data_IF_560683206049
#
_entry.id   IF_560683206049
#
_cell.length_a   1.000
_cell.length_b   1.000
_cell.length_c   1.000
_cell.angle_alpha   90.00
_cell.angle_beta   90.00
_cell.angle_gamma   90.00
#
_symmetry.space_group_name_H-M   'P 1'
#
loop_
_entity.id
_entity.type
_entity.pdbx_description
1 polymer ?
#
# COMPACT_ATOMS: atom_id res chain seq x y z
N UNK A 1 44.90 -63.41 -17.49
CA UNK A 1 43.13 -62.55 -17.57
C UNK A 1 42.75 -61.35 -16.77
N UNK A 2 43.17 -60.33 -17.32
CA UNK A 2 43.32 -59.18 -16.38
C UNK A 2 42.22 -59.28 -16.41
N UNK A 3 41.20 -58.89 -15.12
CA UNK A 3 39.89 -57.96 -14.84
C UNK A 3 40.11 -56.67 -14.88
N UNK A 4 39.63 -55.88 -15.61
CA UNK A 4 39.51 -54.23 -15.15
C UNK A 4 38.67 -54.29 -13.85
N UNK A 5 39.27 -53.57 -13.16
CA UNK A 5 38.51 -53.42 -11.24
C UNK A 5 36.84 -52.55 -11.90
N UNK A 6 35.78 -52.88 -11.11
CA UNK A 6 34.74 -52.22 -11.02
C UNK A 6 34.35 -51.24 -10.87
N UNK A 7 33.65 -49.74 -11.83
CA UNK A 7 33.23 -48.85 -12.14
C UNK A 7 33.58 -48.20 -9.91
N UNK A 8 33.63 -46.86 -9.69
CA UNK A 8 33.30 -46.64 -8.21
C UNK A 8 31.80 -46.74 -8.36
N UNK A 9 31.77 -46.60 -7.02
CA UNK A 9 29.91 -46.62 -6.71
C UNK A 9 29.55 -45.20 -7.36
N UNK A 10 28.30 -44.96 -7.23
CA UNK A 10 28.72 -43.10 -7.65
C UNK A 10 28.33 -42.88 -6.37
N UNK A 11 28.96 -41.39 -6.44
CA UNK A 11 29.30 -40.86 -5.39
C UNK A 11 27.51 -40.35 -4.18
N UNK A 12 27.78 -40.63 -3.11
CA UNK A 12 26.36 -40.43 -2.22
C UNK A 12 26.21 -38.30 -2.18
N UNK A 13 26.78 -38.01 -3.42
CA UNK A 13 26.25 -36.72 -2.96
C UNK A 13 25.23 -35.89 -4.28
N UNK A 14 24.56 -37.32 -5.06
CA UNK A 14 23.44 -36.86 -5.45
C UNK A 14 22.23 -36.37 -4.99
N UNK A 15 21.99 -36.80 -3.51
CA UNK A 15 20.90 -36.33 -2.76
C UNK A 15 21.54 -34.83 -2.30
N UNK A 16 22.16 -34.13 -2.35
CA UNK A 16 22.95 -32.42 -1.83
C UNK A 16 22.79 -31.86 -2.91
N UNK A 17 22.91 -32.40 -4.13
CA UNK A 17 22.96 -31.56 -5.54
C UNK A 17 21.70 -31.16 -5.45
N UNK A 18 20.59 -31.79 -5.21
CA UNK A 18 19.15 -30.90 -5.52
C UNK A 18 18.64 -30.35 -3.99
N UNK A 19 19.12 -30.48 -2.79
CA UNK A 19 19.25 -29.74 -2.05
C UNK A 19 19.93 -28.09 -2.05
N UNK A 20 20.60 -27.99 -2.50
CA UNK A 20 21.42 -27.03 -2.89
C UNK A 20 20.52 -26.05 -4.17
N UNK A 21 20.49 -26.65 -5.01
CA UNK A 21 19.22 -26.16 -6.27
C UNK A 21 18.24 -25.38 -5.64
N UNK A 22 17.24 -26.21 -4.28
CA UNK A 22 16.53 -25.37 -4.07
C UNK A 22 16.47 -24.58 -2.36
N UNK A 23 17.69 -23.94 -2.41
CA UNK A 23 18.44 -23.48 -1.09
C UNK A 23 17.26 -21.97 -1.36
N UNK A 24 17.86 -21.16 -2.78
CA UNK A 24 18.01 -19.65 -2.73
C UNK A 24 16.14 -19.46 -3.12
N UNK A 25 15.38 -20.37 -3.45
CA UNK A 25 14.16 -20.49 -4.16
C UNK A 25 13.14 -19.91 -2.78
N UNK A 26 12.36 -18.94 -2.97
CA UNK A 26 10.88 -18.53 -1.93
C UNK A 26 9.80 -19.42 -2.57
N UNK A 27 9.37 -20.34 -1.21
CA UNK A 27 8.59 -21.78 -1.65
C UNK A 27 8.61 -22.00 -2.65
N UNK A 28 8.22 -22.85 -3.61
CA UNK A 28 7.74 -23.18 -4.93
C UNK A 28 8.23 -22.33 -5.73
N UNK A 29 8.18 -21.12 -5.70
CA UNK A 29 8.58 -20.34 -7.06
C UNK A 29 10.01 -20.49 -7.57
N UNK A 30 10.36 -19.80 -8.52
CA UNK A 30 11.66 -19.91 -8.87
C UNK A 30 12.23 -18.26 -8.43
N UNK A 31 11.53 -17.53 -7.66
CA UNK A 31 12.09 -16.59 -7.09
C UNK A 31 13.25 -16.44 -6.45
N UNK A 32 14.06 -15.92 -6.57
CA UNK A 32 15.39 -16.04 -5.31
C UNK A 32 15.49 -14.55 -4.21
N UNK A 33 15.57 -16.01 -3.06
CA UNK A 33 15.77 -15.28 -1.31
C UNK A 33 16.81 -14.26 -1.90
N UNK A 34 17.83 -14.62 -2.07
CA UNK A 34 18.86 -13.36 -2.02
C UNK A 34 18.62 -12.25 -2.39
N UNK A 35 18.14 -12.45 -4.09
CA UNK A 35 18.03 -11.02 -4.62
C UNK A 35 17.05 -10.58 -4.07
N UNK A 36 15.98 -10.46 -3.88
CA UNK A 36 14.92 -9.47 -3.11
C UNK A 36 15.57 -9.31 -1.61
N UNK A 37 16.20 -10.12 -0.96
CA UNK A 37 17.19 -9.57 0.44
C UNK A 37 17.90 -8.27 -0.25
N UNK A 38 18.84 -8.14 -1.31
CA UNK A 38 19.35 -7.17 -2.47
C UNK A 38 18.75 -5.98 -1.78
N UNK A 39 16.90 -6.13 -2.67
CA UNK A 39 16.29 -5.26 -2.62
C UNK A 39 16.01 -4.44 -1.77
N UNK A 40 15.48 -5.34 -0.57
CA UNK A 40 15.18 -4.84 0.74
C UNK A 40 16.19 -4.06 1.21
N UNK A 41 17.16 -4.30 1.54
CA UNK A 41 18.57 -3.52 1.95
C UNK A 41 19.11 -2.44 1.37
N UNK A 42 19.07 -2.15 0.04
CA UNK A 42 18.63 -1.13 -0.70
C UNK A 42 17.58 -0.48 -0.71
N UNK A 43 16.39 -0.61 -0.41
CA UNK A 43 15.41 0.24 0.14
C UNK A 43 15.84 0.92 1.26
N UNK A 44 15.99 -0.03 2.50
CA UNK A 44 16.63 0.99 3.53
C UNK A 44 17.96 1.39 3.70
N UNK A 45 18.74 1.63 2.91
CA UNK A 45 18.95 2.98 2.30
C UNK A 45 19.07 4.21 2.12
N UNK A 46 18.31 3.99 1.26
CA UNK A 46 17.50 5.03 0.92
C UNK A 46 16.81 6.09 1.57
N UNK A 47 16.03 5.23 2.70
CA UNK A 47 15.36 5.80 3.92
C UNK A 47 16.33 5.77 5.09
N UNK A 48 17.39 5.85 5.08
CA UNK A 48 18.62 5.84 6.47
C UNK A 48 19.05 7.09 6.21
N UNK A 49 19.07 8.15 7.36
CA UNK A 49 19.76 9.33 6.82
C UNK A 49 20.89 9.51 6.75
N UNK A 50 21.64 9.17 5.60
CA UNK A 50 22.94 9.33 5.67
C UNK A 50 23.64 11.12 6.11
N UNK A 51 24.45 10.92 6.98
CA UNK A 51 24.86 12.38 8.06
C UNK A 51 25.53 12.71 6.82
N UNK A 52 25.72 13.92 6.47
CA UNK A 52 26.60 15.12 5.62
C UNK A 52 25.42 14.59 3.87
N UNK A 53 24.92 15.33 3.28
CA UNK A 53 25.80 16.62 2.77
C UNK A 53 24.57 17.63 2.16
N UNK A 54 25.18 18.97 2.18
CA UNK A 54 24.59 20.21 2.12
C UNK A 54 24.34 20.56 0.84
N UNK A 55 22.86 20.73 0.70
CA UNK A 55 22.34 21.95 -1.04
C UNK A 55 21.11 22.00 -0.53
N UNK A 56 20.51 23.51 0.32
CA UNK A 56 20.31 24.54 -0.61
C UNK A 56 19.22 24.19 -0.52
N UNK A 57 18.01 25.57 -0.47
CA UNK A 57 16.39 25.95 -1.16
C UNK A 57 16.15 25.83 -2.48
N UNK A 58 15.09 25.33 -2.50
CA UNK A 58 14.36 25.47 -3.90
C UNK A 58 14.61 24.64 -4.64
N UNK A 59 14.12 23.51 -4.74
CA UNK A 59 12.73 23.01 -6.08
C UNK A 59 11.89 22.31 -5.88
N UNK A 60 10.97 22.13 -6.78
CA UNK A 60 9.94 21.04 -6.65
C UNK A 60 10.33 20.09 -7.95
N UNK A 61 11.65 19.80 -8.38
CA UNK A 61 11.85 18.67 -8.44
C UNK A 61 11.86 17.48 -8.09
N UNK A 62 10.97 17.01 -8.29
CA UNK A 62 10.58 15.75 -8.50
C UNK A 62 11.76 14.41 -7.89
N UNK A 63 11.80 13.89 -6.53
CA UNK A 63 12.41 13.31 -6.36
C UNK A 63 12.52 11.62 -7.27
N UNK A 64 13.47 11.47 -8.21
CA UNK A 64 12.90 11.17 -9.31
C UNK A 64 13.90 9.71 -8.82
N UNK A 65 12.90 8.35 -8.70
CA UNK A 65 13.82 7.05 -8.41
C UNK A 65 14.38 6.85 -9.40
N UNK A 66 16.50 6.34 -9.01
CA UNK A 66 16.94 5.65 -9.55
C UNK A 66 16.21 4.71 -10.29
N UNK A 67 16.71 4.49 -11.97
CA UNK A 67 15.72 3.88 -12.82
C UNK A 67 15.97 1.88 -12.04
N UNK A 68 17.43 1.77 -12.29
CA UNK A 68 17.45 0.49 -11.17
C UNK A 68 16.72 0.29 -10.25
N UNK A 69 16.79 1.16 -9.05
CA UNK A 69 15.83 0.70 -8.14
C UNK A 69 14.53 0.40 -8.38
N UNK A 70 13.84 1.27 -9.55
CA UNK A 70 12.67 1.42 -9.71
C UNK A 70 12.54 0.22 -10.40
N UNK A 71 13.22 -0.56 -11.34
CA UNK A 71 13.09 -1.68 -12.14
C UNK A 71 13.12 -3.02 -10.89
N UNK A 72 14.22 -3.02 -10.06
CA UNK A 72 13.87 -3.80 -9.42
C UNK A 72 12.73 -3.74 -8.37
N UNK A 73 12.20 -2.91 -7.87
CA UNK A 73 11.34 -2.90 -6.50
C UNK A 73 9.62 -2.96 -7.28
N UNK A 74 9.85 -2.62 -8.73
CA UNK A 74 8.61 -3.14 -9.64
C UNK A 74 8.57 -4.65 -9.90
N UNK A 75 9.27 -5.29 -9.96
CA UNK A 75 9.63 -6.65 -9.96
C UNK A 75 9.41 -7.36 -8.77
N UNK A 76 9.83 -6.45 -7.34
CA UNK A 76 8.77 -6.89 -6.21
C UNK A 76 7.41 -7.06 -6.45
N UNK A 77 7.26 -5.61 -6.78
CA UNK A 77 5.53 -5.49 -7.03
C UNK A 77 5.17 -6.75 -7.38
N UNK A 78 5.47 -7.13 -8.67
CA UNK A 78 4.76 -8.10 -9.84
C UNK A 78 4.78 -9.60 -8.84
N UNK A 79 5.82 -9.78 -8.13
CA UNK A 79 6.16 -10.95 -7.55
C UNK A 79 5.29 -11.28 -6.57
N UNK A 80 5.25 -10.23 -5.40
CA UNK A 80 4.14 -10.12 -4.51
C UNK A 80 2.82 -10.48 -4.70
N UNK A 81 2.30 -10.50 -5.59
CA UNK A 81 0.97 -11.25 -5.77
C UNK A 81 1.26 -12.90 -5.78
N UNK A 82 2.46 -13.45 -5.91
CA UNK A 82 2.38 -15.14 -5.72
C UNK A 82 2.38 -14.99 -3.93
N UNK A 83 1.78 -16.08 -3.25
CA UNK A 83 1.40 -16.27 -1.91
C UNK A 83 2.70 -16.63 -1.23
N UNK A 84 3.43 -17.65 -1.78
CA UNK A 84 4.92 -17.78 -1.03
C UNK A 84 5.67 -16.40 -1.28
N UNK A 85 5.67 -15.58 -2.23
CA UNK A 85 6.53 -14.37 -1.96
C UNK A 85 5.96 -13.80 -0.92
N UNK A 86 4.69 -13.58 -0.45
CA UNK A 86 4.05 -12.74 0.22
C UNK A 86 4.13 -12.96 1.73
N UNK A 87 3.97 -14.42 1.84
CA UNK A 87 4.07 -15.02 3.15
C UNK A 87 5.43 -14.99 3.17
N UNK A 88 6.79 -14.99 2.70
CA UNK A 88 7.74 -14.59 2.71
C UNK A 88 8.41 -13.44 2.82
N UNK A 89 8.05 -12.43 2.56
CA UNK A 89 7.58 -11.12 2.56
C UNK A 89 7.23 -10.28 3.91
N UNK A 90 6.37 -11.48 3.97
CA UNK A 90 5.53 -11.20 5.76
C UNK A 90 6.75 -11.80 6.76
N UNK A 91 7.10 -12.87 6.85
CA UNK A 91 8.08 -13.33 7.42
C UNK A 91 9.46 -12.64 7.93
N UNK A 92 9.66 -11.85 6.67
CA UNK A 92 10.85 -11.01 6.86
C UNK A 92 10.31 -9.57 7.52
N UNK A 93 9.56 -9.70 8.09
CA UNK A 93 8.74 -8.09 8.34
C UNK A 93 8.83 -7.23 6.68
N UNK A 94 9.17 -7.45 5.43
CA UNK A 94 9.40 -6.10 4.74
C UNK A 94 7.88 -5.28 4.75
N UNK A 95 6.86 -5.49 5.31
CA UNK A 95 5.78 -4.62 5.37
C UNK A 95 6.19 -3.27 6.22
N UNK A 96 7.15 -3.63 7.30
CA UNK A 96 7.72 -2.27 8.47
C UNK A 96 8.76 -1.55 7.27
N UNK A 97 9.56 -2.46 6.22
CA UNK A 97 10.41 -1.72 5.33
C UNK A 97 9.43 -0.59 4.51
N UNK A 98 8.71 -1.56 4.22
CA UNK A 98 7.70 -0.22 3.00
C UNK A 98 6.88 0.50 3.85
N UNK A 99 6.25 0.56 4.87
CA UNK A 99 5.71 1.62 6.13
C UNK A 99 7.20 2.48 6.53
N UNK A 100 8.11 2.30 6.24
CA UNK A 100 8.81 3.34 6.69
C UNK A 100 9.36 4.10 5.56
N UNK A 101 9.28 3.28 3.99
CA UNK A 101 9.53 4.04 3.14
C UNK A 101 8.22 5.02 2.77
N UNK A 102 7.05 4.58 3.26
CA UNK A 102 5.71 5.52 3.04
C UNK A 102 6.13 6.53 4.14
N UNK A 103 6.86 6.65 5.33
CA UNK A 103 7.25 7.57 6.31
C UNK A 103 7.86 8.84 5.80
N UNK A 104 9.23 8.56 4.87
CA UNK A 104 10.27 9.04 4.93
C UNK A 104 10.13 9.72 3.59
N UNK A 105 9.73 9.17 2.60
CA UNK A 105 10.37 9.16 1.10
C UNK A 105 9.46 9.83 0.67
N UNK A 106 9.48 11.50 -0.52
CA UNK A 106 8.75 12.14 -1.03
C UNK A 106 8.54 11.82 -2.19
N UNK A 107 9.01 10.93 -2.63
CA UNK A 107 9.74 10.37 -4.03
C UNK A 107 8.04 10.03 -4.35
N UNK A 108 6.83 10.32 -5.67
CA UNK A 108 6.26 9.42 -5.71
C UNK A 108 5.93 8.19 -5.95
N UNK A 109 6.81 7.88 -6.98
CA UNK A 109 6.70 6.12 -7.66
C UNK A 109 7.27 5.58 -6.72
N UNK A 110 7.78 5.56 -5.62
CA UNK A 110 8.68 4.73 -4.58
C UNK A 110 7.83 4.50 -3.82
N UNK A 111 6.62 5.36 -3.44
CA UNK A 111 5.43 5.47 -2.56
C UNK A 111 4.53 4.67 -3.33
N UNK A 112 4.25 4.59 -4.50
CA UNK A 112 2.82 4.26 -5.05
C UNK A 112 3.46 2.62 -5.15
N UNK A 113 4.89 2.67 -5.80
CA UNK A 113 5.00 0.61 -5.95
C UNK A 113 5.38 0.12 -4.57
N UNK A 114 5.78 0.53 -3.28
CA UNK A 114 5.38 0.58 -2.07
C UNK A 114 4.07 -0.20 -1.44
N UNK A 115 3.23 0.90 -1.28
CA UNK A 115 1.68 1.09 -1.11
C UNK A 115 1.20 -0.29 -2.26
N UNK A 116 1.54 -0.32 -3.80
CA UNK A 116 1.27 -1.52 -4.35
C UNK A 116 1.25 -2.71 -3.96
N UNK A 117 2.59 -2.80 -3.25
CA UNK A 117 3.62 -4.30 -2.89
C UNK A 117 2.34 -4.55 -1.22
N UNK A 118 2.40 -3.64 -0.60
CA UNK A 118 1.56 -3.71 0.48
C UNK A 118 -0.12 -3.86 0.10
N UNK A 119 -0.53 -3.51 -1.07
CA UNK A 119 -2.15 -3.89 -1.31
C UNK A 119 -2.04 -5.41 -1.54
N UNK A 120 -1.32 -6.21 -2.02
CA UNK A 120 -1.16 -7.16 -2.91
C UNK A 120 -0.92 -8.43 -1.63
N UNK A 121 -0.17 -8.14 -0.91
CA UNK A 121 -0.28 -8.60 0.56
C UNK A 121 -1.67 -9.73 1.46
N UNK A 122 -2.45 -8.53 1.63
CA UNK A 122 -3.28 -8.47 2.71
C UNK A 122 -4.65 -9.56 1.68
N UNK A 123 -4.35 -10.00 0.20
CA UNK A 123 -4.90 -11.13 -0.16
C UNK A 123 -5.35 -11.98 0.87
N UNK A 124 -4.07 -12.47 1.02
CA UNK A 124 -3.76 -13.60 2.47
C UNK A 124 -3.89 -13.23 3.56
N UNK A 125 -4.92 -13.96 4.07
CA UNK A 125 -6.03 -13.62 5.43
C UNK A 125 -4.80 -13.60 6.65
N UNK A 126 -4.04 -14.63 6.80
CA UNK A 126 -2.70 -14.24 8.00
C UNK A 126 -2.28 -12.90 7.46
N UNK A 127 -1.66 -11.95 6.53
CA UNK A 127 -1.36 -11.41 6.35
C UNK A 127 -2.18 -10.03 6.52
N UNK A 128 -3.29 -10.39 5.94
CA UNK A 128 -4.62 -9.14 6.32
C UNK A 128 -4.61 -9.13 7.60
N UNK A 129 -4.55 -10.08 8.47
CA UNK A 129 -5.48 -10.22 10.43
C UNK A 129 -3.35 -9.38 10.79
N UNK A 130 -2.06 -10.09 10.14
CA UNK A 130 -1.16 -9.02 10.63
C UNK A 130 -1.20 -7.30 10.52
N UNK A 131 -0.92 -7.01 9.25
CA UNK A 131 -0.82 -6.06 8.94
C UNK A 131 -2.53 -5.39 10.04
N UNK A 132 -3.85 -5.96 9.80
CA UNK A 132 -4.67 -4.92 10.21
C UNK A 132 -4.26 -4.84 12.46
N UNK A 133 -3.60 -5.99 12.49
CA UNK A 133 -3.50 -5.95 13.87
C UNK A 133 -2.35 -4.74 14.72
N UNK A 134 -1.56 -3.89 13.89
CA UNK A 134 -0.72 -2.53 14.34
C UNK A 134 -1.66 -1.35 14.00
N UNK A 135 -1.82 -0.80 15.02
CA UNK A 135 -2.47 0.91 15.14
C UNK A 135 -1.51 1.83 13.75
N UNK A 136 0.19 1.78 14.77
CA UNK A 136 0.41 2.46 13.40
C UNK A 136 1.25 2.46 12.21
N UNK A 137 0.88 0.63 11.97
CA UNK A 137 0.33 0.42 10.63
C UNK A 137 -0.34 0.99 10.12
N UNK A 138 -1.56 0.66 10.53
CA UNK A 138 -3.12 1.16 10.26
C UNK A 138 -3.22 2.60 9.89
N UNK A 139 -2.45 4.00 10.65
CA UNK A 139 -2.35 4.94 10.65
C UNK A 139 -1.53 5.43 9.33
N UNK A 140 -0.45 5.12 9.27
CA UNK A 140 0.86 4.97 8.10
C UNK A 140 -0.25 5.15 6.63
N UNK A 141 -0.96 3.61 6.46
CA UNK A 141 -1.62 3.41 5.37
C UNK A 141 -2.83 4.61 5.30
N UNK A 142 -3.94 4.95 6.10
CA UNK A 142 -4.52 5.69 5.98
C UNK A 142 -4.23 7.13 5.82
N UNK A 143 -2.69 7.73 6.46
CA UNK A 143 -2.10 8.83 5.86
C UNK A 143 -2.09 8.99 4.45
N UNK A 144 -2.20 7.79 4.34
CA UNK A 144 -1.33 7.91 2.36
C UNK A 144 -2.73 8.21 1.63
N UNK A 145 -4.24 7.99 2.21
CA UNK A 145 -5.25 8.62 1.16
C UNK A 145 -5.27 10.41 1.49
N UNK A 146 -4.11 11.03 1.99
CA UNK A 146 -4.18 12.53 2.18
C UNK A 146 -2.91 13.07 1.01
N UNK A 147 -2.16 11.37 0.67
CA UNK A 147 -1.36 11.99 -0.52
C UNK A 147 -1.89 13.05 -1.94
N UNK A 148 -1.06 13.56 -2.77
CA UNK A 148 -1.45 14.20 -3.56
C UNK A 148 -1.28 13.62 -5.05
N UNK A 149 -0.43 12.05 -5.13
CA UNK A 149 -0.39 11.55 -5.94
C UNK A 149 -1.52 10.29 -6.32
N UNK A 150 -2.33 10.50 -7.39
CA UNK A 150 -3.59 10.04 -7.93
C UNK A 150 -3.05 8.03 -7.92
N UNK A 151 -1.75 7.33 -8.69
CA UNK A 151 -1.56 6.55 -8.31
C UNK A 151 -1.21 5.55 -7.03
N UNK A 152 -0.73 6.39 -6.21
CA UNK A 152 -0.54 6.05 -4.67
C UNK A 152 -2.01 6.55 -3.96
N UNK A 153 -2.90 7.16 -3.99
CA UNK A 153 -4.27 7.40 -3.80
C UNK A 153 -4.85 5.75 -4.08
N UNK A 154 -4.94 5.40 -5.46
CA UNK A 154 -5.51 3.92 -6.63
C UNK A 154 -4.76 3.21 -5.50
N UNK A 155 -3.81 2.91 -5.45
CA UNK A 155 -3.62 1.90 -4.68
C UNK A 155 -3.43 1.41 -3.06
N UNK A 156 -3.79 2.56 -1.94
CA UNK A 156 -3.72 2.59 -0.85
C UNK A 156 -5.53 2.56 -1.00
N UNK A 157 -6.60 2.98 -1.90
CA UNK A 157 -7.78 2.72 -1.59
C UNK A 157 -8.00 1.32 -1.93
N UNK A 158 -7.16 0.45 -3.34
CA UNK A 158 -7.54 -0.81 -3.07
C UNK A 158 -6.80 -1.92 -2.00
N UNK A 159 -6.06 -1.15 -1.16
CA UNK A 159 -5.76 -1.57 -0.05
C UNK A 159 -6.54 -1.91 0.66
N UNK A 160 -7.39 -0.90 1.10
CA UNK A 160 -8.23 -0.81 2.05
C UNK A 160 -9.42 -1.19 1.67
N UNK A 161 -9.90 -1.42 0.25
CA UNK A 161 -11.00 -2.49 -0.19
C UNK A 161 -10.68 -3.80 0.37
N UNK A 162 -9.71 -4.07 0.47
CA UNK A 162 -9.05 -5.33 0.60
C UNK A 162 -9.58 -5.64 1.83
N UNK A 163 -8.69 -5.01 2.78
CA UNK A 163 -9.08 -5.23 4.15
C UNK A 163 -10.40 -5.09 4.38
N UNK A 164 -11.41 -3.75 4.34
CA UNK A 164 -12.65 -3.53 4.51
C UNK A 164 -13.53 -4.93 3.99
N UNK A 165 -13.08 -5.88 3.14
CA UNK A 165 -13.57 -7.11 2.06
C UNK A 165 -13.19 -8.52 3.31
N UNK A 166 -12.38 -8.36 3.76
CA UNK A 166 -11.82 -9.37 5.09
C UNK A 166 -12.69 -9.23 6.60
N UNK A 167 -13.64 -10.19 6.26
CA UNK A 167 -14.63 -10.24 7.76
C UNK A 167 -14.45 -10.18 9.40
N UNK A 168 -12.73 -10.54 9.62
CA UNK A 168 -12.13 -10.24 10.33
C UNK A 168 -11.68 -9.28 11.45
N UNK A 169 -11.18 -8.67 10.12
CA UNK A 169 -10.79 -7.26 10.34
C UNK A 169 -11.24 -5.92 10.05
N UNK A 170 -12.25 -6.26 9.31
CA UNK A 170 -13.58 -4.90 8.69
C UNK A 170 -13.56 -4.02 9.63
N UNK A 171 -14.29 -4.54 10.96
CA UNK A 171 -14.30 -3.79 11.86
C UNK A 171 -13.57 -2.82 12.36
N UNK A 172 -12.06 -3.34 12.27
CA UNK A 172 -11.36 -2.61 12.84
C UNK A 172 -10.86 -1.33 12.13
N UNK A 173 -10.68 -1.49 10.38
CA UNK A 173 -10.73 -0.27 9.33
C UNK A 173 -11.79 0.53 9.64
N UNK A 174 -13.28 0.02 10.07
CA UNK A 174 -14.18 1.04 9.98
C UNK A 174 -13.74 2.09 11.10
N UNK A 175 -13.77 1.15 12.38
CA UNK A 175 -13.20 1.88 13.20
C UNK A 175 -12.32 3.20 13.36
N UNK A 176 -11.11 2.66 12.70
CA UNK A 176 -10.04 3.79 12.18
C UNK A 176 -10.14 4.49 11.07
N UNK A 177 -10.91 4.18 10.26
CA UNK A 177 -11.59 5.61 9.24
C UNK A 177 -12.36 6.41 10.17
N UNK A 178 -13.07 6.18 11.14
CA UNK A 178 -14.07 6.97 11.69
C UNK A 178 -13.01 7.49 12.96
N UNK A 179 -11.86 7.01 13.35
CA UNK A 179 -11.27 7.97 13.96
C UNK A 179 -10.39 8.80 13.63
N UNK A 180 -10.34 8.47 11.96
CA UNK A 180 -9.15 9.67 11.14
C UNK A 180 -10.23 10.56 10.22
N UNK A 181 -10.59 12.35 10.93
CA UNK A 181 -11.44 12.45 10.13
C UNK A 181 -11.34 13.15 8.64
N UNK A 182 -9.92 13.64 8.44
CA UNK A 182 -9.09 13.54 7.49
C UNK A 182 -9.47 13.11 6.11
N UNK A 183 -9.65 11.60 6.47
CA UNK A 183 -10.31 10.65 5.61
C UNK A 183 -11.51 11.16 4.95
N UNK A 184 -12.50 11.59 5.60
CA UNK A 184 -13.47 12.12 4.87
C UNK A 184 -13.62 13.36 4.03
N UNK A 185 -12.33 14.25 4.68
CA UNK A 185 -12.08 15.45 3.32
C UNK A 185 -11.20 14.87 2.00
N UNK A 186 -11.04 13.85 2.31
CA UNK A 186 -9.84 13.25 1.51
C UNK A 186 -10.97 12.78 0.48
N UNK A 187 -11.74 11.80 0.40
CA UNK A 187 -12.52 11.04 -0.09
C UNK A 187 -13.32 12.13 -0.48
N UNK A 188 -14.08 13.52 -0.41
CA UNK A 188 -14.85 14.03 -0.58
C UNK A 188 -13.64 15.45 -1.97
N UNK A 189 -12.77 15.70 -1.64
CA UNK A 189 -12.22 16.02 -2.55
C UNK A 189 -11.46 15.38 -3.62
N UNK A 190 -11.25 13.82 -3.37
CA UNK A 190 -11.03 13.18 -4.55
C UNK A 190 -12.32 12.65 -5.44
N UNK A 191 -13.23 12.32 -4.80
CA UNK A 191 -15.09 12.44 -5.57
C UNK A 191 -15.40 13.94 -6.44
N UNK A 192 -14.97 15.32 -5.34
CA UNK A 192 -15.17 16.14 -6.12
C UNK A 192 -14.06 16.61 -7.51
N UNK A 193 -12.65 16.64 -7.29
CA UNK A 193 -11.88 17.21 -8.11
C UNK A 193 -11.09 16.29 -9.01
N UNK A 194 -11.39 15.24 -8.61
CA UNK A 194 -10.10 13.76 -8.88
C UNK A 194 -10.45 13.90 -11.03
N UNK A 195 -10.02 13.90 -11.50
CA UNK A 195 -9.84 13.74 -13.03
C UNK A 195 -9.62 12.05 -13.64
N UNK A 196 -8.96 11.14 -13.07
CA UNK A 196 -9.09 10.24 -12.92
C UNK A 196 -9.93 9.32 -12.55
N UNK A 197 -10.18 8.62 -13.36
CA UNK A 197 -11.43 7.53 -13.47
C UNK A 197 -11.49 6.43 -12.91
N UNK A 198 -10.26 5.69 -12.88
CA UNK A 198 -10.09 4.57 -12.04
C UNK A 198 -9.66 5.04 -10.69
N UNK A 199 -9.32 6.13 -10.12
CA UNK A 199 -9.09 6.35 -9.09
C UNK A 199 -10.60 6.49 -8.46
N UNK A 200 -11.59 7.95 -9.03
CA UNK A 200 -12.95 7.73 -8.70
C UNK A 200 -13.45 6.27 -8.72
N UNK A 201 -13.57 5.27 -9.68
CA UNK A 201 -14.41 4.08 -9.45
C UNK A 201 -13.60 3.71 -8.10
N UNK A 202 -12.72 3.94 -7.76
CA UNK A 202 -11.94 2.68 -6.54
C UNK A 202 -12.46 3.38 -5.39
N UNK A 203 -12.31 4.72 -5.30
CA UNK A 203 -12.95 5.19 -4.00
C UNK A 203 -14.47 5.10 -3.68
N UNK A 204 -14.65 5.09 -5.48
CA UNK A 204 -16.24 4.97 -4.74
C UNK A 204 -16.77 3.61 -4.21
N UNK A 205 -16.12 2.40 -4.43
CA UNK A 205 -16.20 1.05 -4.40
C UNK A 205 -15.75 1.28 -2.42
N UNK A 206 -14.70 1.78 -2.15
CA UNK A 206 -14.52 2.12 -0.64
C UNK A 206 -15.49 2.71 0.02
N UNK A 207 -16.15 3.70 -0.84
CA UNK A 207 -17.22 4.54 0.29
C UNK A 207 -18.62 3.67 0.29
N UNK A 208 -18.99 2.53 -0.81
CA UNK A 208 -19.87 1.83 -1.00
C UNK A 208 -19.51 0.84 0.33
N UNK A 209 -18.60 0.17 0.08
CA UNK A 209 -18.11 -0.57 1.29
C UNK A 209 -18.51 -0.33 2.51
N UNK A 210 -17.65 0.58 3.05
CA UNK A 210 -17.49 1.46 4.67
C UNK A 210 -19.16 1.35 4.41
N UNK A 211 -20.15 2.14 4.19
CA UNK A 211 -21.23 2.51 4.17
C UNK A 211 -22.65 1.90 4.18
N UNK A 212 -22.34 -0.16 3.25
CA UNK A 212 -22.39 -1.02 3.75
C UNK A 212 -22.11 -2.04 5.05
N UNK A 213 -21.04 -1.56 5.88
CA UNK A 213 -20.19 -2.13 6.86
C UNK A 213 -21.02 -1.30 7.94
N UNK A 214 -20.74 -0.38 8.21
CA UNK A 214 -21.51 0.70 9.17
C UNK A 214 -22.71 1.75 8.22
N UNK A 215 -24.04 1.79 8.75
CA UNK A 215 -25.32 2.62 8.96
C UNK A 215 -24.95 4.11 9.43
N UNK A 216 -24.13 3.69 10.73
CA UNK A 216 -23.76 4.62 11.59
C UNK A 216 -22.95 5.93 10.83
N UNK A 217 -22.13 4.89 10.61
CA UNK A 217 -20.54 5.85 9.94
C UNK A 217 -21.65 6.69 8.50
N UNK A 218 -22.13 5.85 7.55
CA UNK A 218 -22.81 6.35 6.60
C UNK A 218 -23.80 8.00 6.84
N UNK A 219 -24.69 7.42 8.10
CA UNK A 219 -25.71 8.50 8.46
C UNK A 219 -24.55 10.08 8.83
N UNK A 220 -23.57 9.42 9.69
CA UNK A 220 -22.67 10.85 9.96
C UNK A 220 -22.09 11.22 8.96
N UNK A 221 -21.78 10.90 8.05
CA UNK A 221 -20.74 11.48 6.85
C UNK A 221 -21.91 11.83 5.84
N UNK A 222 -23.02 11.86 5.85
CA UNK A 222 -24.45 12.82 4.99
C UNK A 222 -24.81 13.75 5.99
N UNK A 223 -24.75 13.45 7.47
CA UNK A 223 -25.47 14.90 7.72
C UNK A 223 -23.99 15.90 8.21
N UNK A 224 -22.76 15.47 8.01
CA UNK A 224 -21.86 16.45 7.95
C UNK A 224 -21.63 17.56 7.14
N UNK A 225 -22.26 16.61 5.90
CA UNK A 225 -22.66 17.93 4.75
C UNK A 225 -23.94 18.49 4.97
N UNK A 226 -24.49 18.38 5.54
CA UNK A 226 -25.95 19.15 5.36
C UNK A 226 -25.64 20.45 6.03
N UNK A 227 -26.08 21.60 5.72
CA UNK A 227 -25.49 22.99 6.10
C UNK A 227 -26.81 22.91 7.47
N UNK A 228 -26.34 23.17 8.48
CA UNK A 228 -26.80 23.93 9.54
C UNK A 228 -27.37 25.34 9.17
N UNK A 229 -28.84 25.42 9.41
CA UNK A 229 -29.35 26.94 9.65
C UNK A 229 -28.75 27.65 10.10
N UNK A 230 -28.28 28.57 9.61
CA UNK A 230 -27.19 29.38 10.14
C UNK A 230 -27.79 31.07 11.00
N UNK A 231 -27.85 30.14 12.24
CA UNK A 231 -27.94 31.32 13.52
C UNK A 231 -26.81 31.96 13.44
N UNK A 232 -27.10 33.05 13.02
CA UNK A 232 -25.53 34.25 13.37
C UNK A 232 -24.78 34.21 12.02
N UNK A 233 -24.35 35.32 11.69
CA UNK A 233 -23.48 35.86 10.80
C UNK A 233 -21.89 35.89 11.40
N UNK A 234 -21.12 34.90 10.79
CA UNK A 234 -19.56 35.40 11.41
C UNK A 234 -18.82 35.75 9.94
N UNK A 235 -18.23 37.13 10.35
CA UNK A 235 -17.33 37.93 9.21
C UNK A 235 -15.88 36.25 9.13
N UNK A 236 -15.20 36.84 7.98
CA UNK A 236 -13.94 36.60 8.11
C UNK A 236 -13.61 35.51 8.21
N UNK A 237 -13.50 33.95 7.95
CA UNK A 237 -12.75 33.07 7.73
C UNK A 237 -12.50 32.48 6.43
N UNK A 238 -10.85 32.06 6.14
CA UNK A 238 -10.37 31.73 4.73
C UNK A 238 -11.84 30.78 4.29
N UNK A 239 -12.12 30.69 3.07
CA UNK A 239 -13.29 29.54 2.57
C UNK A 239 -12.73 28.23 2.59
N UNK A 240 -12.24 27.67 3.92
CA UNK A 240 -12.68 25.75 3.67
C UNK A 240 -13.89 25.37 2.73
N UNK A 241 -13.39 24.97 1.80
CA UNK A 241 -14.95 24.13 1.33
C UNK A 241 -15.34 23.39 2.05
N UNK A 242 -16.27 23.35 2.52
CA UNK A 242 -17.16 22.21 3.55
C UNK A 242 -17.79 21.61 2.48
N UNK A 243 -17.18 20.79 2.02
CA UNK A 243 -17.59 19.32 1.51
C UNK A 243 -18.30 18.46 1.94
N UNK A 244 -19.69 18.19 1.25
CA UNK A 244 -20.85 17.51 1.45
C UNK A 244 -20.33 15.89 0.54
N UNK A 245 -20.44 14.75 1.12
CA UNK A 245 -20.19 13.45 0.43
C UNK A 245 -21.27 13.53 -0.06
N UNK A 246 -22.47 13.74 -0.15
CA UNK A 246 -23.56 13.45 -1.56
C UNK A 246 -23.40 14.06 -2.92
N UNK A 247 -22.83 15.52 -3.01
CA UNK A 247 -22.68 16.19 -3.57
C UNK A 247 -21.57 15.49 -4.17
N UNK A 248 -20.38 15.49 -3.42
CA UNK A 248 -19.00 14.78 -4.40
C UNK A 248 -19.07 13.09 -4.94
N UNK A 249 -19.98 12.52 -4.22
CA UNK A 249 -20.18 11.22 -5.03
C UNK A 249 -20.96 11.31 -6.19
N UNK A 250 -21.94 12.16 -6.53
CA UNK A 250 -22.64 12.53 -7.63
C UNK A 250 -22.20 13.10 -8.60
N UNK A 251 -21.03 14.07 -8.11
CA UNK A 251 -20.12 14.69 -9.17
C UNK A 251 -18.92 13.73 -9.74
N UNK A 252 -18.34 13.05 -8.50
CA UNK A 252 -17.15 11.60 -9.36
C UNK A 252 -18.38 10.30 -10.67
N UNK A 253 -19.50 10.16 -9.88
CA UNK A 253 -20.55 9.35 -10.78
C UNK A 253 -20.39 10.10 -12.15
N UNK A 254 -20.74 11.77 -12.15
CA UNK A 254 -20.86 12.29 -13.81
C UNK A 254 -19.61 12.05 -14.42
N UNK A 255 -17.88 11.96 -14.34
CA UNK A 255 -16.86 11.97 -14.67
C UNK A 255 -16.93 10.31 -15.04
N UNK A 256 -17.05 9.45 -14.31
CA UNK A 256 -17.24 7.64 -14.41
C UNK A 256 -17.99 6.97 -16.03
N UNK A 257 -18.90 8.38 -16.59
CA UNK A 257 -20.15 7.81 -17.55
C UNK A 257 -19.14 8.12 -18.86
#
# INVERSE_FOLDING_TARGET
MDRNPSPPRPSCDQEDEEDLAGGDCIGSTVYSKHWLFGVLCGLIQIVTPESDKSSSDDDEQQIELAEEMENEICRVWDMSMDEDVALFLQEFKAADIFMGVLAKSKCPRLREICVGILGNMPCFQEICVSISSYEDRGQVLLQCLCDSDPPTLLETSRLLLTCLSQTEVASVWVERIRGHPSIYTSVCFIMSSSTNVDLLVKVGEVVDKLFDLNEKLMLEWIRKGTPQLPDQPQEDSEEQQVFSIVPCVLEGAKQVR
#
